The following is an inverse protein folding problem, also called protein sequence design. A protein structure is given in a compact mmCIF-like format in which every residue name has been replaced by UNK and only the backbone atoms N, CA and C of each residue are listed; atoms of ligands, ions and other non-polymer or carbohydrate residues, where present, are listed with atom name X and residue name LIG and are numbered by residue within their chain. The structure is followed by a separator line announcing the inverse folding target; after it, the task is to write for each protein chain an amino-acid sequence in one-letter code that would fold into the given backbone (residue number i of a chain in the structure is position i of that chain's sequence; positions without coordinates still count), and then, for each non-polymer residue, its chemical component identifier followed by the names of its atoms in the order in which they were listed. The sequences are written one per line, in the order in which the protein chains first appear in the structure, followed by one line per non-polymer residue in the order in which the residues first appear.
data_IF_134240751903
#
_entry.id   IF_134240751903
#
_cell.length_a   1.000
_cell.length_b   1.000
_cell.length_c   1.000
_cell.angle_alpha   90.00
_cell.angle_beta   90.00
_cell.angle_gamma   90.00
#
_symmetry.space_group_name_H-M   'P 1'
#
loop_
_entity.id
_entity.type
_entity.pdbx_description
1 polymer ?
#
# COMPACT_ATOMS: atom_id res chain seq x y z
N UNK A 1 24.90 -2.17 -12.24
CA UNK A 1 25.02 -3.37 -12.38
C UNK A 1 23.24 -3.00 -12.36
N UNK A 2 22.98 -2.24 -11.18
CA UNK A 2 21.35 -1.97 -10.94
C UNK A 2 20.80 -1.04 -11.50
N UNK A 3 21.07 -0.49 -12.39
CA UNK A 3 20.51 0.48 -13.48
C UNK A 3 20.08 -0.38 -14.85
N UNK A 4 21.04 -1.32 -15.16
CA UNK A 4 20.64 -2.06 -16.21
C UNK A 4 19.27 -2.90 -16.03
N UNK A 5 18.77 -3.22 -15.03
CA UNK A 5 17.41 -4.33 -14.78
C UNK A 5 16.45 -3.60 -14.87
N UNK A 6 16.12 -2.18 -14.72
CA UNK A 6 14.85 -1.68 -14.87
C UNK A 6 14.71 -1.34 -15.71
N UNK A 7 15.91 -1.04 -16.91
CA UNK A 7 15.59 -0.62 -18.62
C UNK A 7 14.80 -2.00 -19.08
N UNK A 8 16.01 -2.82 -18.39
CA UNK A 8 15.27 -4.63 -19.22
C UNK A 8 14.02 -4.60 -18.79
N UNK A 9 13.22 -4.48 -17.45
CA UNK A 9 11.83 -4.46 -17.27
C UNK A 9 10.77 -3.74 -18.39
N UNK A 10 11.27 -2.57 -18.43
CA UNK A 10 10.53 -1.30 -18.80
C UNK A 10 10.83 -1.82 -20.29
N UNK A 11 11.97 -2.29 -21.06
CA UNK A 11 11.69 -3.00 -22.49
C UNK A 11 10.96 -3.80 -22.68
N UNK A 12 10.75 -4.85 -21.68
CA UNK A 12 10.11 -5.91 -21.85
C UNK A 12 8.73 -5.61 -22.37
N UNK A 13 8.14 -4.66 -21.41
CA UNK A 13 6.40 -4.17 -20.89
C UNK A 13 6.28 -3.36 -22.38
N UNK A 14 7.42 -2.61 -22.93
CA UNK A 14 7.13 -2.12 -24.09
C UNK A 14 7.32 -3.18 -25.75
N UNK A 15 7.61 -4.28 -25.89
CA UNK A 15 7.39 -5.68 -26.60
C UNK A 15 6.50 -6.20 -26.52
N UNK A 16 5.92 -5.73 -25.46
CA UNK A 16 4.77 -7.16 -25.36
C UNK A 16 3.13 -6.48 -25.87
N UNK A 17 3.31 -4.72 -25.89
CA UNK A 17 2.23 -3.99 -26.01
C UNK A 17 2.28 -3.97 -28.05
N UNK A 18 3.28 -4.16 -28.59
CA UNK A 18 3.64 -3.88 -29.86
C UNK A 18 2.98 -5.09 -31.04
N UNK A 19 2.58 -6.65 -30.29
CA UNK A 19 2.38 -7.49 -31.07
C UNK A 19 0.49 -7.52 -31.54
N UNK A 20 -0.72 -6.83 -30.91
CA UNK A 20 -1.68 -6.73 -31.37
C UNK A 20 -2.56 -6.30 -31.82
N UNK A 21 -3.16 -6.92 -32.82
CA UNK A 21 -4.39 -5.78 -34.07
C UNK A 21 -5.53 -5.69 -32.63
N UNK A 22 -6.15 -4.63 -32.34
CA UNK A 22 -6.85 -4.18 -31.60
C UNK A 22 -8.06 -4.00 -32.49
N UNK A 23 -8.11 -3.79 -33.97
CA UNK A 23 -9.74 -3.46 -34.64
C UNK A 23 -10.35 -4.59 -34.02
N UNK A 24 -10.23 -6.03 -33.84
CA UNK A 24 -11.01 -6.93 -33.80
C UNK A 24 -12.34 -7.11 -32.36
N UNK A 25 -12.04 -5.84 -31.45
CA UNK A 25 -12.57 -5.46 -30.13
C UNK A 25 -13.45 -4.70 -30.28
N UNK A 26 -14.01 -4.29 -31.70
CA UNK A 26 -14.75 -2.78 -31.52
C UNK A 26 -15.72 -2.35 -31.17
N UNK A 27 -16.70 -4.03 -30.94
CA UNK A 27 -18.49 -3.68 -30.73
C UNK A 27 -19.91 -3.98 -29.42
N UNK A 28 -18.95 -4.66 -28.55
CA UNK A 28 -19.79 -5.49 -27.59
C UNK A 28 -19.92 -4.57 -26.27
N UNK A 29 -19.30 -3.41 -25.88
CA UNK A 29 -18.89 -2.78 -24.51
C UNK A 29 -18.47 -1.26 -25.05
N UNK A 30 -19.57 -0.69 -25.94
CA UNK A 30 -19.35 0.86 -26.06
C UNK A 30 -19.93 1.21 -25.06
N UNK A 31 -21.05 1.31 -24.30
CA UNK A 31 -21.68 1.94 -22.62
C UNK A 31 -20.55 1.97 -21.88
N UNK A 32 -19.87 2.95 -21.21
CA UNK A 32 -19.21 2.83 -20.34
C UNK A 32 -19.49 2.46 -18.72
N UNK A 33 -20.57 3.29 -18.86
CA UNK A 33 -21.94 3.28 -17.55
C UNK A 33 -21.94 2.05 -17.12
N UNK A 34 -21.40 2.01 -15.88
CA UNK A 34 -22.01 0.64 -15.22
C UNK A 34 -21.27 -0.42 -15.24
N UNK A 35 -19.99 -0.56 -15.94
CA UNK A 35 -19.26 -1.72 -16.37
C UNK A 35 -18.72 -1.87 -14.70
N UNK A 36 -18.91 -3.03 -14.12
CA UNK A 36 -18.25 -3.89 -13.36
C UNK A 36 -17.41 -4.54 -13.29
N UNK A 37 -15.71 -4.07 -12.91
CA UNK A 37 -14.66 -4.77 -12.91
C UNK A 37 -14.00 -5.34 -11.68
N UNK A 38 -13.96 -6.80 -11.37
CA UNK A 38 -12.99 -7.48 -10.46
C UNK A 38 -11.48 -6.50 -10.97
N UNK A 39 -10.94 -6.35 -9.80
CA UNK A 39 -9.37 -6.12 -9.79
C UNK A 39 -8.80 -6.89 -8.68
N UNK A 40 -7.58 -7.49 -9.32
CA UNK A 40 -6.29 -8.23 -8.16
C UNK A 40 -5.17 -7.56 -8.62
N UNK A 41 -4.63 -7.41 -7.17
CA UNK A 41 -3.08 -6.53 -7.07
C UNK A 41 -2.30 -7.50 -6.65
N UNK A 42 -0.79 -7.92 -7.27
CA UNK A 42 0.20 -7.96 -6.39
C UNK A 42 1.15 -7.53 -6.44
N UNK A 43 2.53 -6.91 -5.37
CA UNK A 43 3.21 -5.78 -5.52
C UNK A 43 3.95 -5.81 -4.16
N UNK A 44 4.73 -5.03 -4.23
CA UNK A 44 5.96 -4.49 -3.04
C UNK A 44 4.88 -3.27 -2.09
N UNK A 45 4.90 -3.65 -1.11
CA UNK A 45 4.79 -2.35 0.22
C UNK A 45 6.28 -1.79 0.44
N UNK A 46 6.15 -0.51 0.82
CA UNK A 46 7.58 0.16 1.01
C UNK A 46 7.20 1.45 2.59
N UNK A 47 7.89 0.83 3.53
CA UNK A 47 7.85 2.07 4.50
C UNK A 47 8.74 3.24 4.69
N UNK A 48 8.02 4.34 4.92
CA UNK A 48 8.29 5.97 4.57
C UNK A 48 7.37 6.74 6.50
N UNK A 49 8.48 6.39 7.34
CA UNK A 49 8.46 7.12 8.67
C UNK A 49 9.64 7.13 9.23
N UNK A 50 9.41 7.03 10.68
CA UNK A 50 10.39 7.40 11.81
C UNK A 50 11.67 6.21 11.76
N UNK A 51 11.55 5.35 11.71
CA UNK A 51 12.99 4.23 11.70
C UNK A 51 13.26 4.35 10.34
N UNK A 52 13.08 5.25 9.71
CA UNK A 52 13.56 5.44 8.43
C UNK A 52 14.19 6.82 8.17
N UNK A 53 15.75 6.62 7.79
CA UNK A 53 16.35 8.54 7.63
C UNK A 53 17.42 7.47 6.65
N UNK A 54 16.53 8.55 5.51
CA UNK A 54 17.16 8.60 3.95
C UNK A 54 17.30 7.17 3.12
N UNK A 55 17.87 6.89 2.68
CA UNK A 55 18.14 5.66 1.34
C UNK A 55 19.16 4.69 2.35
N UNK A 56 18.36 3.66 2.76
CA UNK A 56 18.93 2.73 3.44
C UNK A 56 19.65 1.59 2.72
N UNK A 57 20.58 0.74 2.72
CA UNK A 57 21.12 -0.26 2.15
C UNK A 57 19.78 -2.08 2.15
N UNK A 58 19.05 -1.68 2.91
CA UNK A 58 18.00 -3.03 3.37
C UNK A 58 16.52 -1.71 3.69
N UNK A 59 15.81 -2.30 2.41
CA UNK A 59 14.44 -1.22 2.27
C UNK A 59 13.45 -1.39 2.92
N UNK A 60 13.37 -2.51 3.62
CA UNK A 60 12.93 -3.34 4.42
C UNK A 60 11.51 -3.13 3.66
N UNK A 61 11.19 -3.71 2.15
CA UNK A 61 10.05 -4.06 1.69
C UNK A 61 9.53 -5.43 2.10
N UNK A 62 8.07 -5.58 1.96
CA UNK A 62 7.16 -6.42 1.76
C UNK A 62 6.43 -6.82 0.74
N UNK A 63 5.89 -8.03 1.01
CA UNK A 63 4.78 -8.44 -0.05
C UNK A 63 3.62 -7.44 0.20
N UNK A 64 2.86 -7.48 -0.70
CA UNK A 64 1.08 -6.70 -1.07
C UNK A 64 0.69 -7.69 -1.65
N UNK A 65 -0.49 -7.72 -1.08
CA UNK A 65 -1.57 -8.44 -1.92
C UNK A 65 -3.23 -7.60 -2.01
N UNK A 66 -3.66 -7.64 -2.78
CA UNK A 66 -5.29 -6.50 -3.00
C UNK A 66 -6.02 -7.49 -3.82
N UNK A 67 -7.58 -7.03 -3.56
CA UNK A 67 -8.58 -7.46 -4.65
C UNK A 67 -9.56 -6.54 -4.23
N UNK A 68 -10.19 -6.21 -5.25
CA UNK A 68 -11.43 -5.49 -5.14
C UNK A 68 -12.37 -5.05 -7.07
N UNK A 69 -12.65 -4.07 -6.16
CA UNK A 69 -13.86 -3.62 -7.65
C UNK A 69 -13.52 -2.06 -8.29
N UNK A 70 -14.10 -1.98 -9.49
CA UNK A 70 -14.13 -0.78 -10.41
C UNK A 70 -15.54 -0.63 -10.52
N UNK A 71 -16.41 0.40 -10.11
CA UNK A 71 -17.83 0.74 -10.89
C UNK A 71 -17.40 2.07 -11.78
N UNK A 72 -17.97 1.93 -12.82
CA UNK A 72 -17.61 2.80 -14.37
C UNK A 72 -18.69 3.65 -13.70
N UNK A 73 -18.65 5.13 -13.43
CA UNK A 73 -19.40 6.04 -13.54
C UNK A 73 -19.80 6.61 -14.49
N UNK A 74 -18.17 7.00 -15.00
CA UNK A 74 -18.67 8.35 -16.67
C UNK A 74 -17.31 7.66 -17.65
N UNK A 75 -17.31 8.23 -18.74
CA UNK A 75 -15.89 7.98 -19.66
C UNK A 75 -14.49 7.84 -19.06
N UNK A 76 -14.58 8.79 -18.10
CA UNK A 76 -13.14 8.73 -17.46
C UNK A 76 -12.89 8.38 -15.85
N UNK A 77 -14.36 8.43 -15.56
CA UNK A 77 -14.04 8.06 -13.72
C UNK A 77 -14.47 6.70 -13.51
N UNK A 78 -14.10 6.21 -12.42
CA UNK A 78 -14.69 4.65 -12.00
C UNK A 78 -14.60 4.90 -10.25
N UNK A 79 -15.71 5.02 -9.48
CA UNK A 79 -15.91 4.86 -8.14
C UNK A 79 -14.22 2.99 -7.86
N UNK A 80 -13.89 3.22 -7.31
CA UNK A 80 -12.93 1.95 -6.80
C UNK A 80 -13.20 1.84 -4.83
N UNK A 81 -13.68 0.17 -5.13
CA UNK A 81 -13.35 -0.24 -3.38
C UNK A 81 -12.43 -1.56 -3.45
N UNK A 82 -11.36 -1.65 -2.98
CA UNK A 82 -9.86 -2.45 -2.24
C UNK A 82 -10.20 -2.86 -1.04
N UNK A 83 -9.96 -4.27 -0.53
CA UNK A 83 -9.09 -5.01 0.23
C UNK A 83 -7.61 -5.09 -0.23
N UNK A 84 -7.10 -5.05 1.22
CA UNK A 84 -5.60 -5.01 0.73
C UNK A 84 -4.48 -5.23 1.77
N UNK A 85 -4.00 -6.61 1.75
CA UNK A 85 -3.27 -6.92 3.19
C UNK A 85 -1.71 -6.67 2.65
N UNK A 86 -0.94 -6.18 3.41
CA UNK A 86 0.74 -5.98 3.11
C UNK A 86 1.17 -6.00 4.56
N UNK A 87 2.96 -6.20 4.27
CA UNK A 87 3.59 -5.94 4.88
C UNK A 87 4.62 -4.61 4.78
N UNK A 88 4.66 -4.02 5.77
CA UNK A 88 5.87 -3.53 6.06
C UNK A 88 7.18 -3.29 7.36
N UNK A 89 7.75 -3.28 7.32
CA UNK A 89 8.94 -3.21 7.94
C UNK A 89 10.24 -1.92 7.94
N UNK A 90 10.93 -1.72 9.11
CA UNK A 90 12.10 -0.97 9.04
C UNK A 90 12.89 -1.29 10.16
N UNK A 91 13.90 -1.34 10.15
CA UNK A 91 15.48 -1.07 11.21
C UNK A 91 16.41 -0.33 11.44
N UNK A 92 16.58 0.38 12.66
CA UNK A 92 17.34 1.70 12.16
C UNK A 92 18.87 1.30 12.60
N UNK A 93 19.09 -0.22 12.68
CA UNK A 93 20.62 -0.84 12.49
C UNK A 93 21.19 -0.30 11.36
N UNK A 94 20.42 -0.05 10.28
CA UNK A 94 20.84 -0.03 8.82
C UNK A 94 20.56 1.99 8.25
N UNK A 95 20.74 2.52 9.31
CA UNK A 95 20.01 4.06 9.37
C UNK A 95 21.22 4.95 10.04
N UNK A 96 20.83 6.63 10.37
CA UNK A 96 21.74 7.01 10.50
C UNK A 96 21.31 6.69 11.97
N UNK A 97 20.37 6.39 12.43
CA UNK A 97 19.49 6.78 14.26
C UNK A 97 20.51 5.17 14.64
N UNK A 98 21.53 4.39 14.00
CA UNK A 98 21.61 3.00 14.82
C UNK A 98 21.67 3.29 16.39
N UNK A 99 21.76 3.96 16.94
CA UNK A 99 22.38 4.32 18.12
C UNK A 99 20.75 3.69 19.20
N UNK A 100 19.76 4.00 18.17
CA UNK A 100 18.45 3.35 19.34
C UNK A 100 17.93 2.14 18.52
N UNK A 101 18.58 1.66 17.85
CA UNK A 101 18.12 -0.01 17.55
C UNK A 101 17.21 -0.29 17.59
N UNK A 102 15.89 0.40 17.55
CA UNK A 102 14.93 -0.06 16.90
C UNK A 102 14.27 -0.28 15.79
N UNK A 103 13.69 -1.82 15.65
CA UNK A 103 13.17 -2.07 14.53
C UNK A 103 11.24 -2.49 14.74
N UNK A 104 11.15 -2.60 13.73
CA UNK A 104 9.33 -3.35 13.38
C UNK A 104 9.37 -3.95 12.23
N UNK A 105 7.88 -4.70 12.32
CA UNK A 105 7.28 -5.53 11.49
C UNK A 105 5.66 -5.67 11.75
N UNK A 106 5.37 -4.89 10.74
CA UNK A 106 3.85 -5.18 10.86
C UNK A 106 2.95 -5.99 9.66
N UNK A 107 2.23 -6.40 9.20
CA UNK A 107 1.55 -7.02 8.70
C UNK A 107 0.07 -6.60 9.06
N UNK A 108 -0.53 -6.13 8.08
CA UNK A 108 -1.37 -5.08 8.08
C UNK A 108 -3.25 -5.40 6.94
N UNK A 109 -4.39 -5.15 7.36
CA UNK A 109 -5.31 -5.30 6.73
C UNK A 109 -5.67 -3.51 6.91
N UNK A 110 -5.98 -3.16 5.04
CA UNK A 110 -6.59 -2.37 4.35
C UNK A 110 -7.69 -2.37 3.73
N UNK A 111 -8.51 -1.45 4.36
CA UNK A 111 -10.09 -0.95 3.18
C UNK A 111 -10.08 0.23 2.88
N UNK A 112 -9.98 0.56 1.41
CA UNK A 112 -9.92 1.59 0.82
C UNK A 112 -11.16 2.09 -0.26
N UNK A 113 -11.69 2.94 -0.01
CA UNK A 113 -12.47 3.08 -1.42
C UNK A 113 -11.82 5.00 -1.72
N UNK A 114 -12.44 4.79 -3.32
CA UNK A 114 -11.74 5.87 -4.08
C UNK A 114 -12.41 6.09 -5.25
N UNK A 115 -11.21 6.98 -6.09
CA UNK A 115 -11.86 7.19 -7.35
C UNK A 115 -10.29 7.30 -8.47
N UNK A 116 -10.93 6.45 -9.32
CA UNK A 116 -9.92 6.26 -10.42
C UNK A 116 -10.22 7.48 -11.26
N UNK A 117 -9.67 8.27 -11.87
CA UNK A 117 -9.67 9.34 -13.52
C UNK A 117 -8.63 8.11 -14.29
N UNK A 118 -9.31 8.14 -15.81
CA UNK A 118 -8.76 7.86 -16.20
C UNK A 118 -8.07 9.05 -17.59
N UNK A 119 -7.15 8.98 -17.84
CA UNK A 119 -6.69 9.68 -18.83
C UNK A 119 -7.12 9.80 -20.24
N UNK A 120 -7.28 8.49 -20.81
CA UNK A 120 -8.02 8.88 -21.97
C UNK A 120 -9.34 8.29 -21.69
N UNK A 121 -10.47 8.52 -22.51
CA UNK A 121 -12.25 7.79 -22.38
C UNK A 121 -11.93 6.87 -22.40
N UNK A 122 -12.74 5.91 -21.97
CA UNK A 122 -13.11 4.29 -22.18
C UNK A 122 -13.51 4.08 -23.16
N UNK A 123 -13.99 4.70 -24.08
CA UNK A 123 -14.52 4.32 -25.45
C UNK A 123 -13.25 4.42 -26.53
N UNK A 124 -12.22 5.46 -26.09
CA UNK A 124 -11.59 5.81 -27.03
C UNK A 124 -10.48 4.32 -27.42
N UNK A 125 -10.57 3.45 -26.85
CA UNK A 125 -9.76 2.03 -26.94
C UNK A 125 -8.07 2.29 -27.26
N UNK A 126 -7.05 3.17 -26.46
CA UNK A 126 -6.30 3.01 -26.80
C UNK A 126 -5.49 2.23 -25.73
N UNK A 127 -4.41 1.72 -26.10
CA UNK A 127 -3.87 0.23 -25.81
C UNK A 127 -2.92 0.31 -24.63
N UNK A 128 -2.46 1.71 -23.99
CA UNK A 128 -1.96 1.90 -22.98
C UNK A 128 -2.76 2.95 -22.57
N UNK A 129 -3.90 3.18 -21.33
CA UNK A 129 -4.74 3.72 -20.39
C UNK A 129 -4.12 4.64 -19.03
N UNK A 130 -3.05 5.51 -19.30
CA UNK A 130 -2.73 6.26 -17.89
C UNK A 130 -4.26 6.79 -16.80
N UNK A 131 -3.86 7.11 -15.67
CA UNK A 131 -4.62 7.17 -14.76
C UNK A 131 -4.25 7.50 -13.34
N UNK A 132 -4.79 8.41 -13.19
CA UNK A 132 -4.89 8.77 -11.16
C UNK A 132 -5.81 8.23 -10.54
N UNK A 133 -5.53 8.03 -9.37
CA UNK A 133 -6.47 7.18 -7.78
C UNK A 133 -6.44 8.46 -6.95
N UNK A 134 -7.29 8.58 -6.42
CA UNK A 134 -7.49 8.86 -4.97
C UNK A 134 -8.37 8.84 -4.27
N UNK A 135 -8.63 8.74 -2.74
CA UNK A 135 -9.33 8.19 -1.92
C UNK A 135 -8.94 8.04 -0.59
N UNK A 136 -10.02 7.16 0.23
CA UNK A 136 -9.09 7.57 1.91
C UNK A 136 -9.88 5.91 1.97
N UNK A 137 -9.29 5.66 3.31
CA UNK A 137 -9.20 4.34 3.89
C UNK A 137 -9.52 4.00 5.63
N UNK A 138 -8.76 2.51 5.69
CA UNK A 138 -8.78 2.46 7.29
C UNK A 138 -7.75 1.71 6.81
N UNK A 139 -6.44 1.38 8.28
CA UNK A 139 -5.75 0.09 7.76
C UNK A 139 -5.69 -0.07 9.52
N UNK A 140 -5.73 -1.51 9.99
CA UNK A 140 -5.59 -1.94 11.49
C UNK A 140 -4.28 -2.56 11.28
N UNK A 141 -3.24 -1.58 12.36
CA UNK A 141 -2.07 -1.69 13.24
C UNK A 141 -1.35 -2.63 13.47
N UNK A 142 -0.68 -3.27 13.45
CA UNK A 142 -0.17 -4.64 14.22
C UNK A 142 1.58 -4.93 14.09
N UNK A 143 2.20 -3.23 14.39
CA UNK A 143 3.20 -3.48 15.15
C UNK A 143 3.62 -4.58 16.00
N UNK A 144 5.36 -4.93 15.17
CA UNK A 144 5.43 -6.50 16.29
C UNK A 144 7.29 -5.74 16.28
N UNK A 145 8.19 -6.35 17.03
CA UNK A 145 9.39 -6.26 16.95
C UNK A 145 9.91 -7.88 17.40
N UNK A 146 10.81 -7.92 16.93
CA UNK A 146 11.61 -9.03 17.29
C UNK A 146 12.65 -8.69 18.64
N UNK A 147 12.26 -9.90 19.92
CA UNK A 147 13.25 -9.72 20.82
C UNK A 147 13.45 -11.36 21.23
N UNK A 148 14.85 -11.73 21.76
CA UNK A 148 15.09 -12.96 21.88
C UNK A 148 14.72 -14.07 21.31
N UNK A 149 14.35 -13.84 19.97
CA UNK A 149 13.93 -14.92 18.69
C UNK A 149 12.42 -14.57 18.63
N UNK A 150 11.53 -13.97 19.18
CA UNK A 150 10.34 -14.16 19.16
C UNK A 150 9.67 -12.73 18.98
N UNK A 151 8.73 -12.94 18.16
CA UNK A 151 8.05 -11.58 17.83
C UNK A 151 7.22 -10.93 18.30
N UNK A 152 7.38 -10.03 19.67
CA UNK A 152 6.24 -9.43 20.63
C UNK A 152 5.29 -8.15 19.77
N UNK A 153 4.24 -8.34 20.45
CA UNK A 153 3.49 -7.37 19.87
C UNK A 153 3.52 -5.90 20.68
N UNK A 154 4.09 -4.64 19.62
CA UNK A 154 3.91 -3.72 20.37
C UNK A 154 3.42 -2.30 20.59
N UNK A 155 2.04 -2.85 20.22
CA UNK A 155 0.83 -2.02 21.12
C UNK A 155 0.30 -2.07 22.28
N UNK A 156 0.26 -3.63 22.28
CA UNK A 156 -0.30 -3.99 23.80
C UNK A 156 1.01 -3.18 24.97
N UNK A 157 1.99 -3.08 24.46
CA UNK A 157 2.70 -3.02 25.23
C UNK A 157 3.41 -1.01 25.75
N UNK A 158 2.69 -0.71 25.02
CA UNK A 158 2.76 1.05 24.84
C UNK A 158 4.19 1.39 25.64
N UNK A 159 4.81 1.24 24.21
CA UNK A 159 6.59 1.39 24.17
C UNK A 159 6.68 2.97 24.34
N UNK A 160 5.69 3.40 24.21
CA UNK A 160 5.94 5.23 24.56
C UNK A 160 4.89 5.76 26.00
N UNK A 161 4.78 4.41 26.80
CA UNK A 161 3.61 4.83 27.94
C UNK A 161 1.85 5.15 27.35
N UNK A 162 1.31 5.25 25.87
CA UNK A 162 0.68 6.09 25.59
C UNK A 162 -0.06 4.84 24.51
N UNK A 163 -1.48 5.05 24.91
CA UNK A 163 -2.30 4.04 24.30
C UNK A 163 -2.90 4.64 23.07
N UNK A 164 -1.91 4.28 21.50
CA UNK A 164 -2.90 4.72 20.62
C UNK A 164 -4.31 4.13 19.59
N UNK A 165 -4.82 4.61 18.98
CA UNK A 165 -5.73 4.07 17.72
C UNK A 165 -5.16 3.14 17.25
N UNK A 166 -5.41 1.97 16.63
CA UNK A 166 -4.34 1.21 15.87
C UNK A 166 -5.51 0.48 14.64
N UNK A 167 -6.68 1.87 14.22
CA UNK A 167 -7.29 1.59 13.01
C UNK A 167 -7.42 2.88 12.67
N UNK A 168 -6.22 4.08 12.12
CA UNK A 168 -6.18 5.29 11.76
C UNK A 168 -6.99 5.49 9.81
N UNK A 169 -7.22 6.57 10.12
CA UNK A 169 -7.53 6.91 8.71
C UNK A 169 -6.19 6.79 7.89
N UNK A 170 -6.74 6.61 6.37
CA UNK A 170 -5.77 7.05 5.52
C UNK A 170 -6.05 7.45 4.55
N UNK A 171 -5.53 8.25 3.77
CA UNK A 171 -5.69 9.03 2.47
C UNK A 171 -4.66 8.28 1.75
N UNK A 172 -5.35 8.25 -0.07
CA UNK A 172 -4.41 7.35 -0.41
C UNK A 172 -4.07 8.61 -2.15
N UNK A 173 -3.36 8.45 -2.49
CA UNK A 173 -2.62 9.16 -3.95
C UNK A 173 -2.15 8.03 -5.09
N UNK A 174 -2.18 8.58 -6.19
CA UNK A 174 -1.63 7.46 -7.72
C UNK A 174 -1.51 7.39 -8.28
N UNK A 175 -0.56 7.03 -8.88
CA UNK A 175 -0.93 6.42 -10.60
C UNK A 175 -0.87 5.72 -10.99
N UNK A 176 -0.89 5.45 -11.96
CA UNK A 176 -0.91 4.34 -12.75
C UNK A 176 -1.70 4.01 -14.43
N UNK A 177 -0.79 2.50 -14.79
CA UNK A 177 -0.65 2.66 -16.36
C UNK A 177 -1.65 0.87 -16.42
N UNK A 178 -2.85 0.97 -17.30
CA UNK A 178 -3.72 0.22 -17.59
C UNK A 178 -3.34 -0.13 -19.15
N UNK A 179 -2.91 -1.37 -19.63
CA UNK A 179 -3.05 -2.20 -21.18
C UNK A 179 -4.14 -2.60 -21.04
N UNK A 180 -5.49 -3.02 -21.71
CA UNK A 180 -5.96 -4.20 -22.11
C UNK A 180 -5.72 -5.09 -23.11
N UNK A 181 -5.09 -6.23 -23.07
CA UNK A 181 -4.94 -7.17 -23.05
C UNK A 181 -5.88 -8.45 -23.84
N UNK A 182 -7.13 -8.46 -23.51
CA UNK A 182 -8.02 -8.88 -23.99
C UNK A 182 -9.74 -8.82 -24.07
N UNK A 183 -10.26 -9.25 -24.68
CA UNK A 183 -11.80 -8.50 -24.71
C UNK A 183 -12.56 -8.03 -23.27
N UNK A 184 -12.10 -9.07 -22.23
CA UNK A 184 -12.86 -8.56 -20.75
C UNK A 184 -11.10 -8.52 -19.88
N UNK A 185 -9.68 -8.52 -20.38
CA UNK A 185 -8.61 -8.47 -19.52
C UNK A 185 -8.12 -7.22 -19.47
N UNK A 186 -7.76 -6.88 -18.35
CA UNK A 186 -6.35 -5.84 -18.98
C UNK A 186 -5.56 -5.76 -17.50
N UNK A 187 -4.38 -5.25 -17.78
CA UNK A 187 -3.33 -5.86 -16.67
C UNK A 187 -2.63 -4.44 -16.81
N UNK A 188 -2.32 -4.29 -15.89
CA UNK A 188 -1.47 -2.57 -15.53
C UNK A 188 -0.43 -2.69 -14.60
N UNK A 189 0.10 -1.34 -14.05
CA UNK A 189 0.80 -1.49 -12.83
C UNK A 189 1.01 0.55 -12.21
N UNK A 190 0.69 -0.02 -10.68
CA UNK A 190 -0.07 0.99 -10.05
C UNK A 190 1.34 1.07 -8.83
N UNK A 191 1.52 2.67 -9.02
CA UNK A 191 2.04 3.42 -7.75
C UNK A 191 1.54 3.90 -6.77
N UNK A 192 1.41 3.64 -5.37
CA UNK A 192 -0.11 4.04 -4.66
C UNK A 192 0.66 4.34 -3.47
N UNK A 193 0.37 6.08 -3.15
CA UNK A 193 1.33 6.47 -1.67
C UNK A 193 -0.24 6.57 -0.59
N UNK A 194 0.33 5.90 0.60
CA UNK A 194 -0.82 6.08 2.05
C UNK A 194 -0.32 6.64 2.83
N UNK A 195 -0.97 7.73 3.18
CA UNK A 195 -1.02 8.69 4.29
C UNK A 195 -1.59 8.40 5.42
N UNK A 196 -0.87 8.00 6.48
CA UNK A 196 -1.47 7.02 7.99
C UNK A 196 -1.88 8.61 8.77
N UNK A 197 -2.90 8.82 8.93
CA UNK A 197 -3.07 9.97 10.00
C UNK A 197 -3.09 9.45 11.27
N UNK A 198 -1.70 8.85 11.22
CA UNK A 198 -1.30 8.53 12.96
C UNK A 198 0.32 7.97 12.80
N UNK A 199 1.03 8.34 13.64
CA UNK A 199 2.36 8.09 14.23
C UNK A 199 2.80 7.27 14.31
N UNK A 200 1.87 6.28 14.66
CA UNK A 200 2.46 4.81 15.58
C UNK A 200 2.07 3.89 14.48
N UNK A 201 2.70 3.60 13.30
CA UNK A 201 2.62 2.42 12.17
C UNK A 201 3.90 1.87 12.46
N UNK A 202 4.51 2.09 13.19
CA UNK A 202 6.11 1.40 13.39
C UNK A 202 6.09 1.53 15.07
N UNK A 203 4.83 1.96 15.88
CA UNK A 203 5.03 2.12 17.55
C UNK A 203 6.13 3.51 17.96
N UNK A 204 6.72 3.98 16.67
CA UNK A 204 7.55 5.24 17.17
C UNK A 204 7.06 6.58 17.05
N UNK A 205 6.48 7.68 17.97
CA UNK A 205 6.56 8.72 17.67
C UNK A 205 6.53 10.09 18.04
N UNK A 206 7.19 10.11 19.77
CA UNK A 206 7.88 11.53 19.93
C UNK A 206 9.12 10.78 20.93
N UNK A 207 8.72 10.89 22.26
CA UNK A 207 9.97 11.08 22.80
C UNK A 207 9.94 9.35 24.08
N UNK A 208 11.25 9.39 24.13
CA UNK A 208 11.10 8.16 25.52
C UNK A 208 10.38 7.94 26.93
N UNK A 209 9.66 7.26 26.87
CA UNK A 209 8.81 7.62 28.26
C UNK A 209 9.50 7.61 29.56
N UNK A 210 9.17 8.18 31.22
CA UNK A 210 9.38 7.34 32.14
C UNK A 210 9.29 5.79 32.32
N UNK A 211 10.55 5.14 32.39
CA UNK A 211 10.93 3.92 32.00
C UNK A 211 10.27 2.82 33.44
N UNK A 212 10.05 4.01 34.67
CA UNK A 212 8.95 3.39 35.44
C UNK A 212 7.77 3.17 35.53
N UNK A 213 7.02 3.88 34.58
CA UNK A 213 6.05 3.94 34.08
C UNK A 213 5.55 2.74 33.31
N UNK A 214 6.03 2.07 32.80
CA UNK A 214 5.89 1.14 31.84
C UNK A 214 5.74 -0.41 32.60
N UNK A 215 4.44 -0.93 32.14
CA UNK A 215 3.76 -1.86 32.51
C UNK A 215 4.57 -3.33 32.98
N UNK A 216 5.43 -3.25 32.32
CA UNK A 216 6.24 -4.45 32.24
C UNK A 216 7.94 -4.72 31.80
N UNK A 217 8.88 -5.43 32.37
CA UNK A 217 10.20 -5.33 31.95
C UNK A 217 10.56 -5.47 30.60
N UNK A 218 9.86 -6.31 29.77
CA UNK A 218 9.81 -6.27 28.66
C UNK A 218 9.42 -5.31 27.41
N UNK A 219 8.15 -4.46 28.23
CA UNK A 219 7.62 -3.25 27.72
C UNK A 219 8.87 -2.07 28.09
N UNK A 220 9.54 -1.96 28.70
CA UNK A 220 11.35 -1.22 29.10
C UNK A 220 11.87 -1.82 27.65
N UNK A 221 12.14 -3.00 27.85
CA UNK A 221 13.36 -3.29 27.05
C UNK A 221 13.46 -3.03 25.76
N UNK A 222 11.79 -3.04 25.16
CA UNK A 222 11.52 -2.86 23.71
C UNK A 222 11.13 -1.24 23.59
N UNK A 223 11.23 -0.70 24.47
CA UNK A 223 10.69 0.99 24.34
C UNK A 223 12.22 1.53 24.58
N UNK A 224 13.70 0.68 25.06
CA UNK A 224 14.72 1.23 24.70
C UNK A 224 16.03 0.19 24.18
N UNK A 225 16.12 0.39 23.42
CA UNK A 225 17.42 -0.86 22.72
C UNK A 225 18.67 -0.38 22.62
N UNK A 226 18.85 1.02 23.38
CA UNK A 226 20.33 0.98 22.90
C UNK A 226 21.70 0.06 23.83
N UNK A 227 21.17 -0.28 25.08
CA UNK A 227 21.77 -1.31 25.52
C UNK A 227 22.37 -2.78 24.48
N UNK A 228 21.77 -2.66 23.46
CA UNK A 228 21.63 -4.19 22.96
C UNK A 228 22.78 -4.02 21.68
N UNK A 229 23.46 -2.32 21.61
CA UNK A 229 24.42 -2.03 20.89
C UNK A 229 25.66 -1.65 21.90
N UNK A 230 25.60 -1.89 23.23
CA UNK A 230 26.59 -1.30 24.08
C UNK A 230 26.74 -0.08 24.29
N UNK A 231 25.30 0.80 24.24
CA UNK A 231 25.14 2.12 24.49
C UNK A 231 24.45 2.40 25.30
N UNK A 232 24.49 3.59 26.42
CA UNK A 232 24.06 3.66 27.74
C UNK A 232 22.59 4.17 27.50
N UNK A 233 21.51 3.46 28.50
CA UNK A 233 20.15 3.40 28.22
C UNK A 233 19.80 5.47 27.83
N UNK A 234 18.67 5.83 26.87
CA UNK A 234 18.49 6.45 26.23
C UNK A 234 17.28 7.58 28.21
N UNK A 235 17.60 8.75 27.61
CA UNK A 235 17.48 9.56 28.77
C UNK A 235 15.55 9.44 28.54
N UNK A 236 14.36 9.50 29.84
CA UNK A 236 13.21 10.26 29.84
C UNK A 236 13.01 11.37 28.96
N UNK A 237 11.98 12.07 28.25
CA UNK A 237 11.71 13.10 27.09
C UNK A 237 13.32 13.50 26.16
N UNK A 238 13.68 12.10 25.66
CA UNK A 238 14.60 12.59 24.22
C UNK A 238 14.10 11.91 23.76
N UNK A 239 13.87 12.68 22.67
CA UNK A 239 13.67 12.22 20.94
C UNK A 239 13.90 10.42 20.75
N UNK A 240 12.27 9.99 20.93
CA UNK A 240 12.97 8.60 19.94
C UNK A 240 12.13 8.46 18.79
N UNK A 241 11.30 9.52 18.33
CA UNK A 241 10.90 9.44 16.85
C UNK A 241 10.03 11.00 16.54
N UNK A 242 9.67 11.56 15.71
CA UNK A 242 9.58 13.08 14.86
C UNK A 242 8.23 13.25 15.23
N UNK A 243 7.86 13.59 16.00
CA UNK A 243 6.05 13.93 16.47
C UNK A 243 5.48 14.51 15.36
N UNK A 244 6.04 15.04 14.15
CA UNK A 244 5.57 15.87 13.23
C UNK A 244 5.64 15.46 12.32
N UNK A 245 5.97 14.23 12.19
CA UNK A 245 6.04 13.80 10.83
C UNK A 245 4.81 12.29 10.59
N UNK A 246 3.88 12.72 10.22
CA UNK A 246 3.21 10.89 10.35
C UNK A 246 3.54 10.06 9.24
N UNK A 247 3.54 8.82 9.43
CA UNK A 247 4.12 7.72 9.04
C UNK A 247 2.83 7.55 7.45
N UNK A 248 3.87 6.99 6.24
CA UNK A 248 3.76 6.46 5.45
C UNK A 248 3.75 5.52 4.74
N UNK A 249 3.36 4.71 3.69
CA UNK A 249 3.87 3.73 2.94
C UNK A 249 3.25 3.55 1.49
N UNK A 250 3.77 3.17 0.48
CA UNK A 250 3.93 3.32 -1.14
C UNK A 250 3.97 1.84 -1.13
N UNK A 251 2.93 1.52 -2.23
CA UNK A 251 2.87 0.30 -3.16
C UNK A 251 3.36 0.51 -4.59
N UNK A 252 3.85 -0.36 -4.78
CA UNK A 252 4.36 -0.85 -6.29
C UNK A 252 3.49 -2.03 -6.74
N UNK A 253 2.23 -2.51 -7.84
CA UNK A 253 1.98 -3.55 -7.81
C UNK A 253 1.82 -3.70 -9.38
N UNK A 254 1.56 -4.68 -9.05
CA UNK A 254 1.26 -5.00 -11.11
C UNK A 254 -0.57 -5.52 -10.83
N UNK A 255 -1.54 -5.09 -11.79
CA UNK A 255 -2.66 -5.44 -11.43
C UNK A 255 -3.59 -6.00 -12.67
N UNK A 256 -4.16 -6.92 -12.53
CA UNK A 256 -5.18 -7.96 -13.12
C UNK A 256 -6.55 -7.47 -13.02
N UNK A 257 -7.09 -7.08 -13.78
CA UNK A 257 -8.40 -6.41 -14.06
C UNK A 257 -9.69 -6.99 -14.71
N UNK A 258 -10.63 -8.06 -14.13
CA UNK A 258 -11.74 -8.84 -15.45
C UNK A 258 -12.95 -8.25 -15.42
N UNK A 259 -13.33 -7.79 -16.63
CA UNK A 259 -14.53 -6.91 -16.95
C UNK A 259 -15.20 -8.06 -16.52
N UNK A 260 -16.64 -7.92 -15.65
CA UNK A 260 -17.76 -8.86 -15.59
C UNK A 260 -18.95 -8.20 -16.54
N UNK A 261 -19.62 -7.16 -16.54
CA UNK A 261 -19.98 -6.73 -17.24
C UNK A 261 -20.77 -5.45 -17.27
N UNK A 262 -21.28 -4.64 -18.69
CA UNK A 262 -22.19 -3.70 -18.27
C UNK A 262 -23.77 -3.58 -17.18
N UNK A 263 -24.23 -2.50 -17.09
CA UNK A 263 -25.80 -2.42 -16.73
C UNK A 263 -26.51 -2.93 -17.97
N UNK A 264 -25.89 -2.71 -18.72
CA UNK A 264 -26.85 -2.99 -20.21
C UNK A 264 -27.24 -4.07 -20.68
N UNK A 265 -26.20 -4.96 -20.72
CA UNK A 265 -25.91 -6.63 -20.70
C UNK A 265 -26.46 -7.45 -19.66
N UNK A 266 -26.69 -6.47 -18.35
CA UNK A 266 -27.42 -7.23 -17.64
C UNK A 266 -28.75 -6.93 -17.60
N UNK A 267 -29.17 -6.35 -17.89
CA UNK A 267 -30.70 -5.71 -18.50
C UNK A 267 -31.26 -6.71 -19.46
N UNK A 268 -30.19 -6.87 -20.85
CA UNK A 268 -30.15 -7.74 -21.49
C UNK A 268 -30.77 -9.06 -21.43
N UNK A 269 -29.64 -9.58 -20.49
CA UNK A 269 -29.95 -11.05 -19.98
C UNK A 269 -31.49 -11.54 -19.00
N UNK A 270 -31.85 -10.26 -18.71
CA UNK A 270 -32.69 -10.54 -17.74
C UNK A 270 -34.03 -10.97 -18.58
N UNK A 271 -34.05 -9.83 -19.74
CA UNK A 271 -35.02 -10.10 -20.99
C UNK A 271 -35.23 -11.18 -21.53
N UNK A 272 -34.27 -11.32 -21.97
CA UNK A 272 -34.07 -12.93 -23.17
C UNK A 272 -34.74 -14.10 -21.73
N UNK A 273 -34.95 -14.00 -20.11
CA UNK A 273 -35.30 -15.38 -19.66
C UNK A 273 -36.71 -15.53 -19.75
N UNK A 274 -37.42 -15.03 -20.45
CA UNK A 274 -39.07 -15.19 -20.73
C UNK A 274 -39.36 -16.11 -22.08
N UNK A 275 -39.69 -17.60 -21.82
CA UNK A 275 -40.38 -18.08 -23.14
C UNK A 275 -41.55 -17.45 -23.31
#
# INVERSE_FOLDING_TARGET
MKRGLLIFLLSGIFHLVNGQNIEKYHSRYMHPFGALTLTGGVGIAYYMGDLRDGVSSHPGLGPSVSVGALYRLTEHFSARGEIRFYQVAADQKYSKKFNNNLSFRTRNPDLNLGIQADVFAYNRHKKVNPYFLAGVGVTYMTPKAEIDGNWESLAPLQTEGIKYNRLPLVFMAGIGLSSKIAERWSIGMELCNNFVNSDYLDDVSDVYPDFSTLSSDLARRLSDRSSEVGLPPQQPGWHRGRPNRKDMYMFLQVRVNYLIGTRKEAHERKNVRCP
#
